data_IF_790943042825
#
_entry.id   IF_790943042825
#
_cell.length_a   1.000
_cell.length_b   1.000
_cell.length_c   1.000
_cell.angle_alpha   90.00
_cell.angle_beta   90.00
_cell.angle_gamma   90.00
#
_symmetry.space_group_name_H-M   'P 1'
#
loop_
_entity.id
_entity.type
_entity.pdbx_description
1 polymer ?
#
# COMPACT_ATOMS: atom_id res chain seq x y z
N UNK A 1 -9.61 36.23 -31.76
CA UNK A 1 -8.22 35.54 -31.51
C UNK A 1 -8.54 34.89 -30.14
N UNK A 2 -8.45 33.36 -30.22
CA UNK A 2 -9.44 32.56 -29.18
C UNK A 2 -8.45 32.39 -28.04
N UNK A 3 -8.60 32.61 -27.01
CA UNK A 3 -7.87 32.33 -25.43
C UNK A 3 -7.78 30.64 -25.63
N UNK A 4 -7.60 29.95 -26.70
CA UNK A 4 -6.87 28.92 -26.26
C UNK A 4 -5.61 28.25 -25.34
N UNK A 5 -5.05 29.44 -25.40
CA UNK A 5 -3.55 29.34 -24.95
C UNK A 5 -3.41 28.69 -23.09
N UNK A 6 -4.12 29.14 -22.48
CA UNK A 6 -3.31 29.31 -21.27
C UNK A 6 -4.32 28.14 -20.13
N UNK A 7 -5.60 27.80 -20.66
CA UNK A 7 -6.05 26.48 -20.00
C UNK A 7 -5.45 25.12 -20.60
N UNK A 8 -4.28 25.23 -21.84
CA UNK A 8 -3.89 23.82 -22.38
C UNK A 8 -2.53 23.89 -21.74
N UNK A 9 -2.05 25.07 -21.26
CA UNK A 9 -0.69 25.22 -20.63
C UNK A 9 -0.68 24.63 -19.05
N UNK A 10 -1.77 25.39 -18.43
CA UNK A 10 -1.89 25.17 -17.12
C UNK A 10 -2.54 23.38 -16.73
N UNK A 11 -3.18 23.09 -17.71
CA UNK A 11 -3.44 21.28 -17.86
C UNK A 11 -2.24 20.63 -18.40
N UNK A 12 -1.29 20.90 -18.83
CA UNK A 12 -0.15 20.07 -19.17
C UNK A 12 1.16 20.28 -18.17
N UNK A 13 0.38 21.34 -17.14
CA UNK A 13 1.70 22.08 -16.37
C UNK A 13 1.33 20.88 -14.87
N UNK A 14 0.34 20.52 -14.52
CA UNK A 14 -0.85 19.95 -13.60
C UNK A 14 -0.75 18.52 -13.72
N UNK A 15 -0.17 17.51 -15.39
CA UNK A 15 -0.43 15.92 -15.10
C UNK A 15 0.99 15.79 -16.16
N UNK A 16 1.68 14.76 -15.96
CA UNK A 16 2.72 14.13 -16.80
C UNK A 16 2.62 12.71 -16.59
N UNK A 17 2.96 11.80 -17.18
CA UNK A 17 2.84 10.47 -17.42
C UNK A 17 1.90 9.66 -16.68
N UNK A 18 0.75 9.99 -16.59
CA UNK A 18 -0.21 9.73 -15.75
C UNK A 18 -0.10 10.37 -14.47
N UNK A 19 0.22 11.22 -13.84
CA UNK A 19 0.60 11.67 -12.38
C UNK A 19 0.10 13.07 -12.25
N UNK A 20 -0.90 13.52 -11.63
CA UNK A 20 -1.24 14.95 -11.38
C UNK A 20 -0.11 15.26 -10.31
N UNK A 21 -0.28 17.08 -10.67
CA UNK A 21 0.98 17.29 -10.27
C UNK A 21 -0.45 18.18 -8.87
N UNK A 22 0.00 18.06 -7.57
CA UNK A 22 -1.08 18.25 -6.40
C UNK A 22 -0.35 19.72 -5.84
N UNK A 23 -0.84 20.30 -4.76
CA UNK A 23 -0.48 21.35 -3.84
C UNK A 23 0.73 20.74 -3.29
N UNK A 24 1.87 22.05 -2.81
CA UNK A 24 2.67 21.43 -1.42
C UNK A 24 3.72 20.10 -2.10
N UNK A 25 3.91 20.18 -3.70
CA UNK A 25 4.66 18.98 -4.53
C UNK A 25 4.18 17.48 -4.11
N UNK A 26 2.71 17.34 -3.89
CA UNK A 26 2.12 16.11 -3.96
C UNK A 26 1.97 15.49 -4.96
N UNK A 27 2.12 14.15 -5.04
CA UNK A 27 2.02 13.91 -6.52
C UNK A 27 0.81 12.38 -6.48
N UNK A 28 -0.20 12.74 -7.52
CA UNK A 28 -0.81 11.43 -7.28
C UNK A 28 -1.45 10.95 -8.45
N UNK A 29 -1.48 9.35 -8.57
CA UNK A 29 -2.29 8.80 -9.74
C UNK A 29 -3.28 9.32 -10.23
N UNK A 30 -3.45 9.83 -11.43
CA UNK A 30 -4.42 10.24 -12.29
C UNK A 30 -5.37 8.74 -12.67
N UNK A 31 -6.59 9.30 -12.14
CA UNK A 31 -7.97 7.83 -11.94
C UNK A 31 -8.96 9.50 -12.02
N UNK A 32 -9.23 9.19 -13.42
CA UNK A 32 -10.49 10.43 -14.01
C UNK A 32 -11.45 9.49 -14.61
N UNK A 33 -10.99 8.24 -15.14
CA UNK A 33 -12.42 7.41 -15.66
C UNK A 33 -12.14 6.17 -15.03
N UNK A 34 -12.71 5.10 -15.03
CA UNK A 34 -12.87 3.49 -14.65
C UNK A 34 -13.24 2.74 -15.88
N UNK A 35 -12.72 2.22 -17.13
CA UNK A 35 -13.51 1.44 -18.21
C UNK A 35 -14.14 0.62 -17.68
N UNK A 36 -15.25 -0.06 -18.73
CA UNK A 36 -15.93 -1.18 -18.34
C UNK A 36 -15.34 -2.50 -18.19
N UNK A 37 -14.01 -2.17 -19.01
CA UNK A 37 -13.54 -3.43 -18.70
C UNK A 37 -12.47 -3.82 -17.34
N UNK A 38 -12.19 -3.01 -16.70
CA UNK A 38 -11.83 -2.50 -15.56
C UNK A 38 -12.67 -2.53 -14.66
N UNK A 39 -13.92 -2.16 -14.68
CA UNK A 39 -15.03 -2.37 -13.62
C UNK A 39 -15.71 -3.94 -13.62
N UNK A 40 -15.78 -4.95 -14.66
CA UNK A 40 -15.81 -5.75 -15.03
C UNK A 40 -14.66 -7.17 -13.92
N UNK A 41 -13.36 -6.59 -13.96
CA UNK A 41 -12.38 -7.00 -13.50
C UNK A 41 -12.77 -6.87 -11.81
N UNK A 42 -13.12 -5.79 -11.58
CA UNK A 42 -13.00 -5.43 -10.31
C UNK A 42 -14.26 -6.19 -9.84
N UNK A 43 -15.09 -6.59 -10.46
CA UNK A 43 -16.63 -7.13 -9.80
C UNK A 43 -16.06 -8.43 -10.22
N UNK A 44 -15.62 -9.43 -10.81
CA UNK A 44 -14.93 -10.61 -10.63
C UNK A 44 -14.07 -10.63 -9.36
N UNK A 45 -13.10 -9.66 -8.85
CA UNK A 45 -12.39 -9.94 -7.77
C UNK A 45 -12.86 -9.66 -6.50
N UNK A 46 -13.63 -8.56 -6.64
CA UNK A 46 -14.91 -8.80 -5.10
C UNK A 46 -15.39 -9.74 -4.92
N UNK A 47 -16.27 -10.33 -6.28
CA UNK A 47 -16.63 -11.90 -6.34
C UNK A 47 -15.84 -12.85 -5.83
N UNK A 48 -14.82 -12.96 -6.04
CA UNK A 48 -13.81 -14.14 -5.79
C UNK A 48 -13.47 -13.57 -4.45
N UNK A 49 -12.96 -13.01 -3.92
CA UNK A 49 -12.51 -12.74 -2.24
C UNK A 49 -13.62 -12.62 -1.16
N UNK A 50 -15.25 -12.52 -1.97
CA UNK A 50 -16.61 -12.56 -1.04
C UNK A 50 -16.49 -14.52 -1.08
N UNK A 51 -16.79 -15.51 -2.40
CA UNK A 51 -16.82 -16.50 -2.19
C UNK A 51 -15.83 -16.76 -1.78
N UNK A 52 -14.76 -16.99 -1.68
CA UNK A 52 -13.36 -17.65 -0.46
C UNK A 52 -13.56 -17.11 0.73
N UNK A 53 -14.16 -15.73 1.14
CA UNK A 53 -14.55 -15.61 2.91
C UNK A 53 -15.45 -16.27 2.95
N UNK A 54 -16.71 -16.71 1.96
CA UNK A 54 -17.70 -17.17 2.91
C UNK A 54 -17.45 -18.65 3.01
N UNK A 55 -16.63 -19.31 2.07
CA UNK A 55 -15.87 -20.78 2.22
C UNK A 55 -14.98 -20.85 3.60
N UNK A 56 -14.75 -19.75 3.96
CA UNK A 56 -13.90 -19.38 5.17
C UNK A 56 -14.48 -18.75 6.05
N UNK A 57 -15.47 -19.05 6.73
CA UNK A 57 -16.51 -18.57 7.78
C UNK A 57 -15.70 -17.83 9.02
N UNK A 58 -15.58 -16.81 8.97
CA UNK A 58 -14.88 -15.83 10.36
C UNK A 58 -13.31 -16.06 10.19
N UNK A 59 -12.47 -16.30 9.10
CA UNK A 59 -11.22 -16.76 9.26
C UNK A 59 -10.63 -15.76 8.43
N UNK A 60 -11.01 -14.51 7.58
CA UNK A 60 -11.03 -13.89 6.79
C UNK A 60 -11.23 -12.25 6.95
N UNK A 61 -10.07 -11.69 7.08
CA UNK A 61 -9.82 -10.00 7.13
C UNK A 61 -9.37 -9.52 5.95
N UNK A 62 -9.93 -8.42 5.40
CA UNK A 62 -10.15 -7.75 4.00
C UNK A 62 -9.86 -6.53 4.59
N UNK A 63 -8.51 -5.87 4.13
CA UNK A 63 -7.77 -4.86 4.21
C UNK A 63 -7.70 -4.05 2.92
N UNK A 64 -8.27 -2.83 2.63
CA UNK A 64 -7.70 -2.55 1.19
C UNK A 64 -7.28 -1.03 1.67
N UNK A 65 -6.19 -0.60 1.17
CA UNK A 65 -5.63 0.81 1.54
C UNK A 65 -6.22 1.88 0.33
N UNK A 66 -6.99 2.99 0.89
CA UNK A 66 -7.44 3.95 0.46
C UNK A 66 -6.20 4.49 -0.78
N UNK A 67 -6.50 5.06 -1.86
CA UNK A 67 -5.56 6.46 -2.47
C UNK A 67 -4.86 7.06 -1.41
N UNK A 68 -3.40 8.50 -1.88
CA UNK A 68 -3.49 9.61 -1.23
C UNK A 68 -5.08 10.16 -1.59
N UNK A 69 -5.40 9.99 -2.91
CA UNK A 69 -6.04 11.51 -3.52
C UNK A 69 -7.65 11.29 -2.64
N UNK A 70 -7.88 10.32 -1.62
CA UNK A 70 -9.02 9.72 -1.27
C UNK A 70 -8.65 10.98 0.24
N UNK A 71 -7.75 10.20 1.14
CA UNK A 71 -7.04 11.12 2.25
C UNK A 71 -6.68 12.39 2.32
N UNK A 72 -6.04 13.14 1.20
CA UNK A 72 -5.80 14.30 1.26
C UNK A 72 -6.30 14.79 -0.20
N UNK A 73 -7.77 15.11 -0.59
CA UNK A 73 -8.36 15.26 -1.52
C UNK A 73 -8.29 17.39 -1.94
N UNK A 74 -7.65 18.14 -0.62
CA UNK A 74 -7.32 19.77 -0.32
C UNK A 74 -5.82 19.54 -0.90
N UNK A 75 -5.22 18.50 -1.42
CA UNK A 75 -3.99 18.42 -2.41
C UNK A 75 -3.93 18.19 -3.36
N UNK A 76 -5.28 17.87 -4.31
CA UNK A 76 -5.08 17.80 -6.04
C UNK A 76 -5.11 19.04 -6.07
N UNK A 77 -4.75 19.20 -7.68
CA UNK A 77 -5.48 19.95 -8.59
C UNK A 77 -6.50 20.71 -8.58
N UNK A 78 -6.77 22.07 -8.24
CA UNK A 78 -8.33 22.69 -8.56
C UNK A 78 -8.96 22.10 -9.52
N UNK A 79 -10.41 21.40 -9.19
CA UNK A 79 -11.06 20.74 -10.80
C UNK A 79 -10.51 19.59 -11.01
N UNK A 80 -9.72 18.71 -11.11
CA UNK A 80 -9.56 17.36 -11.11
C UNK A 80 -10.53 16.71 -11.52
N UNK A 81 -10.97 16.14 -12.30
CA UNK A 81 -12.11 15.32 -12.64
C UNK A 81 -11.24 13.51 -11.89
N UNK A 82 -11.50 13.60 -10.46
CA UNK A 82 -11.24 12.22 -10.04
C UNK A 82 -12.65 11.39 -9.88
N UNK A 83 -12.26 9.99 -10.42
CA UNK A 83 -13.36 9.58 -9.89
C UNK A 83 -13.72 9.29 -8.70
N UNK A 84 -14.88 9.19 -8.42
CA UNK A 84 -15.38 8.85 -6.67
C UNK A 84 -15.02 7.48 -5.95
N UNK A 85 -13.90 7.43 -5.57
CA UNK A 85 -13.30 6.56 -5.04
C UNK A 85 -13.99 6.09 -3.95
N UNK A 86 -14.15 7.13 -3.00
CA UNK A 86 -15.44 6.74 -2.15
C UNK A 86 -16.02 6.00 -2.09
N UNK A 87 -17.29 5.97 -3.19
CA UNK A 87 -18.49 4.98 -3.45
C UNK A 87 -18.10 3.41 -4.04
N UNK A 88 -17.19 4.04 -4.93
CA UNK A 88 -15.52 2.60 -4.92
C UNK A 88 -16.17 1.42 -3.62
N UNK A 89 -14.99 2.42 -2.92
CA UNK A 89 -14.89 1.86 -1.83
C UNK A 89 -15.98 1.58 -0.44
N UNK A 90 -17.07 2.08 -0.56
CA UNK A 90 -18.41 1.76 -0.04
C UNK A 90 -19.15 0.38 -0.80
N UNK A 91 -19.32 0.24 -1.94
CA UNK A 91 -19.44 -1.01 -2.55
C UNK A 91 -18.85 -2.15 -2.49
N UNK A 92 -17.52 -1.81 -2.48
CA UNK A 92 -16.76 -3.23 -2.36
C UNK A 92 -16.71 -3.74 -1.01
N UNK A 93 -16.72 -2.85 0.04
CA UNK A 93 -16.82 -3.19 1.61
C UNK A 93 -18.01 -3.82 1.67
N UNK A 94 -19.13 -3.01 1.36
CA UNK A 94 -20.05 -4.06 1.82
C UNK A 94 -20.72 -4.99 1.20
N UNK A 95 -19.95 -5.57 0.05
CA UNK A 95 -20.29 -7.16 -0.70
C UNK A 95 -18.76 -7.53 0.17
N UNK A 96 -18.29 -7.43 0.46
CA UNK A 96 -17.25 -8.63 1.01
C UNK A 96 -17.04 -8.58 1.95
N UNK A 97 -17.75 -7.75 3.03
CA UNK A 97 -18.02 -7.61 4.59
C UNK A 97 -19.63 -8.27 4.77
N UNK A 98 -20.35 -9.07 3.67
CA UNK A 98 -21.14 -10.05 3.90
C UNK A 98 -20.37 -11.41 4.53
N UNK A 99 -18.95 -11.32 4.08
CA UNK A 99 -18.64 -12.86 4.38
C UNK A 99 -17.57 -12.74 5.30
N UNK A 100 -16.41 -11.89 5.42
CA UNK A 100 -15.21 -11.18 5.50
C UNK A 100 -15.29 -10.24 6.56
N UNK A 101 -14.32 -10.19 7.61
CA UNK A 101 -14.23 -9.35 8.58
C UNK A 101 -13.50 -7.42 7.71
N UNK A 102 -13.84 -6.60 7.90
CA UNK A 102 -13.56 -5.93 7.10
C UNK A 102 -12.76 -3.98 7.45
N UNK A 103 -11.23 -4.08 6.98
CA UNK A 103 -10.69 -2.74 7.38
C UNK A 103 -10.96 -1.79 6.84
N UNK A 104 -11.74 -0.60 7.25
CA UNK A 104 -11.77 0.76 6.42
C UNK A 104 -11.11 1.81 7.01
N UNK A 105 -9.65 1.75 5.93
CA UNK A 105 -9.30 2.72 7.28
C UNK A 105 -9.50 4.58 6.90
N UNK A 106 -10.43 4.61 6.25
CA UNK A 106 -10.65 6.33 5.38
C UNK A 106 -10.57 6.88 6.88
N UNK A 107 -11.44 6.71 8.02
CA UNK A 107 -11.89 7.26 9.37
C UNK A 107 -10.34 7.35 9.63
N UNK A 108 -9.91 6.58 10.17
CA UNK A 108 -8.66 6.36 10.66
C UNK A 108 -7.76 7.02 9.93
N UNK A 109 -7.35 7.07 8.56
CA UNK A 109 -6.41 8.40 8.24
C UNK A 109 -6.68 9.24 7.67
N UNK A 110 -7.68 9.72 7.86
CA UNK A 110 -8.69 11.43 8.06
C UNK A 110 -8.27 12.06 8.70
N UNK A 111 -8.58 11.14 10.06
CA UNK A 111 -8.23 11.97 11.80
C UNK A 111 -6.65 12.11 11.66
N UNK A 112 -6.13 11.22 11.09
CA UNK A 112 -4.06 11.17 11.39
C UNK A 112 -3.58 12.08 10.45
N UNK A 113 -4.22 12.22 9.02
CA UNK A 113 -3.48 12.91 8.14
C UNK A 113 -1.93 13.50 7.71
N UNK A 114 -2.59 14.14 9.27
CA UNK A 114 -0.73 14.91 9.41
C UNK A 114 1.04 14.08 10.26
N UNK A 115 -0.19 13.48 10.01
CA UNK A 115 1.52 12.40 10.35
C UNK A 115 2.20 11.74 9.42
N UNK A 116 2.18 12.32 8.01
CA UNK A 116 2.78 11.63 6.49
C UNK A 116 2.64 9.86 6.84
N UNK A 117 1.56 9.73 6.46
CA UNK A 117 0.88 8.41 6.07
C UNK A 117 1.03 8.12 4.61
N UNK A 118 1.37 8.84 3.49
CA UNK A 118 1.44 8.74 2.11
C UNK A 118 2.65 9.46 2.09
N UNK A 119 3.22 8.57 1.09
CA UNK A 119 4.73 9.47 0.24
C UNK A 119 3.97 10.51 -0.55
N UNK A 120 4.72 11.66 -0.81
CA UNK A 120 4.58 12.73 -1.78
C UNK A 120 5.14 12.19 -3.49
N UNK A 121 6.06 11.63 -3.28
CA UNK A 121 6.36 10.85 -4.73
C UNK A 121 6.22 9.70 -5.08
N UNK A 122 5.67 8.70 -4.50
CA UNK A 122 5.05 7.65 -4.26
C UNK A 122 3.69 7.14 -4.61
N UNK A 123 3.49 6.33 -4.64
CA UNK A 123 1.77 5.78 -4.28
C UNK A 123 1.36 5.15 -3.51
N UNK A 124 2.77 4.22 -2.72
CA UNK A 124 2.37 3.74 -1.21
C UNK A 124 2.44 5.02 0.14
N UNK A 125 1.62 3.96 0.67
CA UNK A 125 1.56 4.34 1.78
C UNK A 125 2.85 4.71 2.43
N UNK A 126 3.15 5.55 3.19
CA UNK A 126 4.78 5.43 4.21
C UNK A 126 4.30 3.70 5.28
N UNK A 127 5.62 3.68 6.29
CA UNK A 127 5.83 2.54 6.72
C UNK A 127 4.59 3.18 8.34
N UNK A 128 4.85 4.55 8.43
CA UNK A 128 4.06 4.89 9.40
C UNK A 128 2.70 5.06 9.39
N UNK A 129 2.20 5.21 8.20
CA UNK A 129 0.75 4.53 7.45
C UNK A 129 0.33 3.12 7.36
N UNK A 130 1.04 2.20 6.84
CA UNK A 130 1.25 1.05 7.27
C UNK A 130 0.86 0.73 8.55
N UNK A 131 1.88 1.23 9.82
CA UNK A 131 1.51 0.95 10.87
C UNK A 131 -0.07 0.89 11.53
N UNK A 132 -0.44 2.40 10.88
CA UNK A 132 -1.72 2.54 11.61
C UNK A 132 -2.46 1.75 10.87
N UNK A 133 -2.70 1.22 10.34
CA UNK A 133 -3.38 -0.08 9.32
C UNK A 133 -3.16 -1.29 10.07
N UNK A 134 -2.02 -1.53 10.75
CA UNK A 134 -1.67 -2.32 11.30
C UNK A 134 -2.14 -2.70 12.97
N UNK A 135 -2.70 -1.21 13.35
CA UNK A 135 -3.45 -1.02 14.58
C UNK A 135 -4.35 -1.18 14.44
N UNK A 136 -5.27 -0.72 13.27
CA UNK A 136 -6.20 -1.15 12.74
C UNK A 136 -7.02 -2.77 12.91
N UNK A 137 -5.84 -4.00 12.62
CA UNK A 137 -5.72 -5.05 12.61
C UNK A 137 -5.80 -5.49 13.90
N UNK A 138 -4.74 -4.95 14.56
CA UNK A 138 -4.70 -5.48 15.47
C UNK A 138 -6.01 -5.05 16.66
N UNK A 139 -6.30 -4.16 16.57
CA UNK A 139 -7.90 -3.66 17.61
C UNK A 139 -9.03 -4.80 16.85
N UNK A 140 -8.83 -5.00 15.60
CA UNK A 140 -9.92 -6.04 15.33
C UNK A 140 -10.38 -7.48 15.57
N UNK A 141 -9.00 -7.77 16.09
CA UNK A 141 -8.00 -9.12 16.32
C UNK A 141 -8.01 -9.51 18.09
N UNK A 142 -7.92 -8.32 18.52
CA UNK A 142 -8.04 -8.47 20.17
C UNK A 142 -6.44 -8.47 20.41
N UNK A 143 -5.77 -8.23 19.56
CA UNK A 143 -4.31 -7.99 19.69
C UNK A 143 -3.55 -6.93 20.08
N UNK A 144 -2.70 -6.78 20.95
CA UNK A 144 -1.39 -5.50 21.29
C UNK A 144 -0.87 -5.00 20.36
N UNK A 145 -0.61 -4.16 19.62
CA UNK A 145 0.43 -3.45 18.64
C UNK A 145 1.68 -3.46 18.84
N UNK A 146 2.43 -4.16 18.12
CA UNK A 146 3.98 -3.62 18.28
C UNK A 146 4.18 -1.99 18.95
N UNK A 147 5.15 -2.22 19.95
CA UNK A 147 5.55 -0.73 20.76
C UNK A 147 6.83 -0.43 19.72
N UNK A 148 6.30 0.67 19.49
CA UNK A 148 7.41 1.25 18.30
C UNK A 148 8.00 2.40 19.35
N UNK A 149 7.67 2.57 20.45
CA UNK A 149 8.09 3.50 21.50
C UNK A 149 9.14 2.90 22.34
N UNK A 150 9.20 1.11 22.31
CA UNK A 150 10.60 0.70 22.61
C UNK A 150 11.87 0.38 21.87
N UNK A 151 11.59 0.76 20.64
CA UNK A 151 12.38 0.83 19.29
C UNK A 151 13.04 1.74 18.46
N UNK A 152 14.32 1.90 18.41
CA UNK A 152 14.93 3.22 17.87
C UNK A 152 14.58 2.99 16.17
N UNK A 153 13.90 4.08 15.65
CA UNK A 153 13.24 3.97 14.49
C UNK A 153 15.04 4.34 13.47
N UNK A 154 14.83 3.80 12.45
CA UNK A 154 15.72 4.17 11.02
C UNK A 154 15.19 4.75 10.02
N UNK A 155 15.39 5.96 9.66
CA UNK A 155 15.41 6.81 8.50
C UNK A 155 16.31 6.82 7.85
N UNK A 156 15.51 6.81 6.25
CA UNK A 156 16.52 6.54 4.99
C UNK A 156 16.08 7.87 4.40
N UNK A 157 16.99 8.64 3.71
CA UNK A 157 16.48 9.72 3.49
C UNK A 157 16.82 9.85 1.57
N UNK A 158 16.18 10.45 0.85
CA UNK A 158 16.75 10.91 -0.53
C UNK A 158 15.57 9.92 -1.11
N UNK A 159 14.62 9.62 -1.01
CA UNK A 159 13.63 8.14 -1.59
C UNK A 159 12.62 9.23 -2.87
N UNK A 160 12.93 8.99 -3.65
CA UNK A 160 12.05 9.01 -4.82
C UNK A 160 11.61 7.68 -5.33
N UNK A 161 10.07 8.16 -5.67
CA UNK A 161 9.08 6.79 -6.12
C UNK A 161 8.29 6.79 -7.38
N UNK A 162 7.49 5.74 -7.17
CA UNK A 162 7.17 5.70 -8.69
C UNK A 162 6.37 6.87 -9.23
N UNK A 163 5.88 7.67 -8.94
CA UNK A 163 5.27 8.97 -9.50
C UNK A 163 6.78 10.18 -10.10
N UNK A 164 7.64 10.21 -9.07
CA UNK A 164 8.49 10.55 -9.21
C UNK A 164 9.25 9.99 -10.98
N UNK A 165 9.03 8.81 -10.61
CA UNK A 165 10.13 8.03 -11.52
C UNK A 165 9.48 8.04 -13.04
N UNK A 166 7.96 8.53 -13.07
CA UNK A 166 7.03 8.59 -14.33
C UNK A 166 7.58 10.24 -14.62
N UNK A 167 7.22 11.03 -13.70
CA UNK A 167 7.74 12.29 -13.95
C UNK A 167 8.62 13.18 -14.36
N UNK A 168 9.84 12.41 -13.62
CA UNK A 168 10.95 13.10 -13.43
C UNK A 168 11.55 14.87 -12.94
N UNK A 169 10.22 15.12 -12.46
CA UNK A 169 10.42 16.67 -11.92
C UNK A 169 11.98 17.18 -11.70
N UNK A 170 12.02 17.97 -12.19
CA UNK A 170 13.43 18.80 -11.38
C UNK A 170 13.39 19.32 -10.12
N UNK A 171 11.97 19.68 -9.48
CA UNK A 171 11.68 20.33 -8.14
C UNK A 171 10.45 20.03 -7.25
N UNK A 172 11.00 18.41 -7.06
CA UNK A 172 10.58 17.34 -6.32
C UNK A 172 11.19 17.27 -4.75
N UNK A 173 9.81 17.33 -3.96
CA UNK A 173 11.29 17.15 -2.75
C UNK A 173 11.15 15.50 -2.43
N UNK A 174 12.61 15.24 -1.87
CA UNK A 174 12.71 13.75 -1.08
C UNK A 174 11.80 13.44 -0.55
N UNK A 175 11.30 12.09 -0.56
CA UNK A 175 10.25 11.27 0.62
C UNK A 175 11.48 10.98 1.44
N UNK A 176 10.93 10.51 2.65
CA UNK A 176 12.14 9.82 3.92
C UNK A 176 11.29 8.24 4.14
N UNK A 177 11.63 7.48 4.49
CA UNK A 177 11.47 6.05 4.87
C UNK A 177 11.58 5.78 6.09
N UNK A 178 10.89 6.31 7.36
CA UNK A 178 11.28 5.64 8.69
C UNK A 178 10.30 4.74 8.94
N UNK A 179 11.22 3.68 9.53
CA UNK A 179 10.62 2.29 9.70
C UNK A 179 11.25 1.88 10.93
N UNK A 180 10.78 0.88 11.64
CA UNK A 180 11.48 0.40 12.62
C UNK A 180 11.61 -1.03 12.51
N UNK A 181 13.03 -1.27 12.81
CA UNK A 181 13.74 -2.92 12.52
C UNK A 181 13.04 -4.17 13.35
N UNK A 182 12.90 -5.16 12.65
CA UNK A 182 12.21 -6.23 13.11
C UNK A 182 12.88 -7.22 12.87
N UNK A 183 13.44 -7.98 13.67
CA UNK A 183 14.53 -8.86 13.19
C UNK A 183 13.83 -10.41 12.81
N UNK A 184 13.44 -10.74 12.04
CA UNK A 184 12.92 -12.13 11.22
C UNK A 184 13.39 -12.59 9.70
N UNK A 185 13.74 -13.68 9.82
CA UNK A 185 14.22 -14.23 8.61
C UNK A 185 12.72 -14.85 7.70
N UNK A 186 12.92 -14.18 6.53
CA UNK A 186 12.14 -14.73 5.38
C UNK A 186 12.43 -15.52 3.99
N UNK A 187 12.23 -16.43 4.06
CA UNK A 187 12.13 -17.44 2.97
C UNK A 187 11.78 -17.13 1.83
N UNK A 188 12.13 -17.19 0.43
CA UNK A 188 11.66 -16.50 -0.42
C UNK A 188 11.53 -17.80 -1.70
N UNK A 189 10.05 -18.25 -2.42
CA UNK A 189 10.54 -19.52 -2.82
C UNK A 189 10.38 -19.05 -4.41
N UNK A 190 11.38 -20.30 -5.11
CA UNK A 190 10.90 -19.83 -6.44
C UNK A 190 9.99 -21.37 -7.22
N UNK A 191 8.74 -20.71 -7.80
CA UNK A 191 7.47 -21.60 -8.36
C UNK A 191 8.50 -22.24 -9.26
N UNK A 192 8.51 -23.60 -9.42
CA UNK A 192 9.53 -24.58 -10.33
C UNK A 192 8.44 -24.92 -11.45
N UNK A 193 6.99 -25.20 -10.82
CA UNK A 193 5.90 -26.05 -11.30
C UNK A 193 4.62 -25.63 -10.83
N UNK A 194 3.36 -27.01 -11.57
CA UNK A 194 2.40 -26.48 -10.52
C UNK A 194 2.43 -27.18 -9.61
N UNK A 195 2.39 -26.48 -8.32
CA UNK A 195 2.53 -26.08 -6.97
C UNK A 195 4.01 -26.65 -6.21
N UNK A 196 4.92 -26.63 -7.01
CA UNK A 196 6.21 -26.86 -6.76
C UNK A 196 6.81 -25.68 -5.91
N UNK A 197 7.03 -25.76 -4.59
CA UNK A 197 8.04 -24.57 -4.72
C UNK A 197 9.53 -24.97 -3.58
N UNK A 198 10.58 -23.93 -3.93
CA UNK A 198 12.01 -24.59 -3.77
C UNK A 198 11.87 -23.76 -2.89
N UNK A 199 12.73 -23.72 -1.88
CA UNK A 199 13.78 -22.62 -1.11
C UNK A 199 14.97 -21.95 -2.03
N UNK A 200 14.96 -20.78 -2.37
CA UNK A 200 15.51 -20.11 -3.17
C UNK A 200 16.76 -18.88 -2.29
N UNK A 201 15.62 -18.26 -1.43
CA UNK A 201 16.86 -17.67 -0.56
C UNK A 201 16.28 -17.10 0.35
N UNK A 202 17.14 -16.57 1.98
CA UNK A 202 16.00 -16.45 3.25
C UNK A 202 17.01 -15.02 3.03
N UNK A 203 16.45 -14.03 4.06
CA UNK A 203 16.98 -12.68 3.79
C UNK A 203 15.76 -12.35 4.98
N UNK A 204 16.13 -11.18 5.46
CA UNK A 204 16.20 -10.36 6.49
C UNK A 204 14.54 -9.60 5.81
N UNK A 205 13.74 -9.77 6.29
CA UNK A 205 12.05 -9.37 5.86
C UNK A 205 12.26 -7.53 5.44
N UNK A 206 13.45 -6.84 5.98
CA UNK A 206 13.84 -5.86 5.49
C UNK A 206 15.57 -5.51 5.01
N UNK A 207 15.51 -5.81 3.93
CA UNK A 207 16.77 -6.04 3.08
C UNK A 207 17.28 -4.48 3.14
N UNK A 208 18.17 -4.16 3.75
CA UNK A 208 18.99 -3.33 4.07
C UNK A 208 19.50 -2.99 2.57
N UNK A 209 20.53 -3.31 2.17
CA UNK A 209 21.03 -3.17 0.70
C UNK A 209 20.40 -2.46 -0.15
N UNK A 210 19.05 -2.74 -0.16
CA UNK A 210 17.85 -1.78 -1.67
C UNK A 210 17.48 -0.67 -1.29
N UNK A 211 17.93 0.10 0.36
CA UNK A 211 18.30 1.46 0.60
C UNK A 211 18.94 1.82 -0.34
N UNK A 212 19.94 1.44 -0.86
CA UNK A 212 21.21 1.87 -1.40
C UNK A 212 21.09 1.97 -2.91
N UNK A 213 19.81 1.17 -3.11
CA UNK A 213 18.78 0.92 -5.21
C UNK A 213 18.07 2.10 -5.20
N UNK A 214 17.32 2.66 -6.24
CA UNK A 214 16.37 3.61 -7.07
C UNK A 214 15.17 3.13 -6.24
N UNK A 215 15.01 1.82 -6.51
CA UNK A 215 13.53 1.37 -5.95
C UNK A 215 13.80 0.97 -4.48
N UNK A 216 13.82 2.13 -3.72
CA UNK A 216 14.25 1.98 -2.13
C UNK A 216 13.04 1.35 -1.28
N UNK A 217 11.73 1.24 -1.72
CA UNK A 217 10.72 0.61 -1.34
C UNK A 217 10.88 -0.71 -1.31
N UNK A 218 11.55 -1.40 -2.09
CA UNK A 218 11.51 -2.82 -2.40
C UNK A 218 12.19 -3.56 -1.34
N UNK A 219 13.22 -2.33 -0.45
CA UNK A 219 13.83 -2.80 0.93
C UNK A 219 13.03 -3.61 2.00
N UNK A 220 11.50 -3.61 2.04
CA UNK A 220 10.21 -4.97 2.53
C UNK A 220 10.31 -5.37 1.88
N UNK A 221 10.29 -6.91 2.13
CA UNK A 221 10.25 -7.73 1.83
C UNK A 221 10.72 -8.28 0.72
N UNK A 222 12.01 -7.26 0.72
CA UNK A 222 12.91 -8.03 -0.92
C UNK A 222 12.29 -7.44 -2.07
N UNK A 223 11.13 -6.26 -2.45
CA UNK A 223 10.46 -6.48 -3.24
C UNK A 223 8.57 -7.41 -3.12
N UNK A 224 8.56 -7.65 -4.50
CA UNK A 224 6.98 -8.46 -4.78
C UNK A 224 7.92 -10.25 -4.93
N UNK A 225 7.16 -10.45 -4.07
CA UNK A 225 7.65 -12.52 -4.23
C UNK A 225 6.51 -12.68 -4.41
N UNK A 226 6.95 -14.23 -5.47
CA UNK A 226 5.63 -14.60 -5.97
C UNK A 226 4.95 -15.73 -4.55
N UNK A 227 6.04 -16.49 -3.61
CA UNK A 227 5.49 -16.93 -2.61
C UNK A 227 6.98 -16.76 -1.30
N UNK A 228 6.31 -16.66 -0.37
CA UNK A 228 7.47 -16.42 0.69
C UNK A 228 6.48 -16.66 2.27
N UNK A 229 7.64 -17.56 3.19
CA UNK A 229 7.49 -17.48 4.64
C UNK A 229 8.18 -16.72 5.35
N UNK A 230 7.64 -15.99 6.40
CA UNK A 230 8.01 -15.45 7.61
C UNK A 230 8.08 -16.11 8.94
N UNK A 231 8.60 -16.22 9.36
CA UNK A 231 9.23 -16.92 10.86
C UNK A 231 9.05 -15.92 11.58
N UNK A 232 7.50 -15.89 12.48
CA UNK A 232 7.22 -15.51 13.53
C UNK A 232 7.66 -15.80 14.99
N UNK A 233 7.54 -14.44 16.04
CA UNK A 233 7.65 -15.53 17.23
C UNK A 233 6.38 -15.84 18.45
N UNK A 234 5.10 -16.05 17.54
CA UNK A 234 4.27 -16.78 17.89
C UNK A 234 3.77 -17.79 17.68
N UNK A 235 2.45 -18.50 17.85
CA UNK A 235 2.25 -19.55 18.20
C UNK A 235 1.23 -19.80 16.48
N UNK A 236 0.54 -19.28 16.57
CA UNK A 236 -0.68 -18.64 14.79
C UNK A 236 -0.20 -19.10 13.63
N UNK A 237 -0.30 -18.66 12.25
CA UNK A 237 -0.19 -19.00 11.47
C UNK A 237 -1.18 -17.92 10.51
N UNK A 238 -0.86 -16.87 9.51
CA UNK A 238 -1.30 -15.74 8.81
C UNK A 238 -1.21 -16.33 7.44
N UNK A 239 -2.19 -16.59 6.50
CA UNK A 239 -1.63 -16.46 5.06
C UNK A 239 -2.02 -15.08 4.46
N UNK A 240 -1.49 -14.23 3.81
CA UNK A 240 -1.37 -13.07 3.54
C UNK A 240 -1.68 -12.95 1.79
N UNK A 241 -2.44 -12.67 1.23
CA UNK A 241 -2.98 -12.85 -0.37
C UNK A 241 -2.43 -10.92 -0.53
N UNK A 242 -1.45 -10.37 -1.01
CA UNK A 242 -1.07 -9.00 -1.17
C UNK A 242 -0.58 -8.43 -2.15
N UNK A 243 -1.01 -7.37 -2.32
CA UNK A 243 -0.20 -6.42 -3.48
C UNK A 243 1.29 -5.86 -3.00
N UNK A 244 2.01 -4.73 -3.04
CA UNK A 244 2.98 -3.92 -3.26
C UNK A 244 2.54 -3.24 -1.64
N UNK A 245 1.43 -2.83 -1.57
CA UNK A 245 1.45 -1.77 -0.22
C UNK A 245 1.45 -2.29 0.96
N UNK A 246 1.18 -3.75 0.93
CA UNK A 246 1.39 -4.53 2.32
C UNK A 246 3.04 -4.73 2.72
N UNK A 247 4.04 -4.46 1.49
CA UNK A 247 5.05 -4.95 1.74
C UNK A 247 5.71 -4.18 2.88
N UNK A 248 5.35 -3.01 3.50
CA UNK A 248 5.49 -2.52 4.83
C UNK A 248 4.56 -2.62 5.92
N UNK A 249 3.72 -3.37 5.68
CA UNK A 249 2.41 -3.61 6.83
C UNK A 249 2.84 -4.94 7.58
N UNK A 250 3.50 -6.03 6.41
CA UNK A 250 3.54 -7.48 6.68
C UNK A 250 4.72 -7.47 7.78
N UNK A 251 5.76 -6.80 8.07
CA UNK A 251 6.75 -6.84 9.11
C UNK A 251 5.96 -7.03 10.88
N UNK A 252 5.09 -6.29 10.75
CA UNK A 252 4.62 -5.93 11.78
C UNK A 252 3.94 -7.25 12.67
N UNK A 253 2.90 -7.92 11.88
CA UNK A 253 2.22 -9.23 12.21
C UNK A 253 3.25 -10.10 12.87
N UNK A 254 4.21 -10.13 12.09
CA UNK A 254 5.31 -11.40 12.34
C UNK A 254 5.54 -11.59 13.56
N UNK A 255 5.29 -10.23 14.55
CA UNK A 255 5.66 -10.35 15.66
C UNK A 255 4.48 -11.40 17.09
N UNK A 256 3.32 -11.47 15.90
CA UNK A 256 2.59 -12.86 16.60
C UNK A 256 2.42 -13.92 15.95
N UNK A 257 3.08 -14.31 14.66
CA UNK A 257 2.48 -15.90 14.30
C UNK A 257 3.42 -15.47 13.30
N UNK A 258 3.43 -17.04 12.82
CA UNK A 258 4.21 -17.30 11.34
C UNK A 258 3.09 -16.70 10.09
N UNK A 259 4.12 -16.17 9.27
CA UNK A 259 3.75 -15.76 7.82
C UNK A 259 3.91 -16.48 6.65
N UNK A 260 2.73 -16.65 5.69
CA UNK A 260 2.63 -16.70 4.37
C UNK A 260 2.22 -16.06 3.37
N UNK A 261 2.81 -15.80 2.41
CA UNK A 261 2.95 -14.95 1.77
C UNK A 261 3.16 -15.43 0.03
N UNK A 262 1.41 -15.95 -0.55
CA UNK A 262 1.71 -16.32 -1.81
C UNK A 262 2.41 -15.69 -2.93
#
# INVERSE_FOLDING_TARGET
VESRGLGDVYKRQAEEGGILLGKDRWMFTKLFTVDDATRKQLAKNVQAVSEFAANHPGKVTFLLAPSASVIYPEKLPAGAPMVDENTMLDDIFAKVGQSADVIDLRGTFTDLKDEYLYFKTDHHWTPNGAYRAYEQFCSLKGLTPFDRAAHEPITVTDFQGTHYSATRLWNVENDEITYYPLDSLMTIYKITGEAAYEPETTENIVNMQKFNTRDKYAAFLDGNNGYSTIEGRGTGSILVVKDSYANSFVPYPVSYTHLTLP
#
